data_IF_030502498673
#
_entry.id   IF_030502498673
#
_cell.length_a   1.000
_cell.length_b   1.000
_cell.length_c   1.000
_cell.angle_alpha   90.00
_cell.angle_beta   90.00
_cell.angle_gamma   90.00
#
_symmetry.space_group_name_H-M   'P 1'
#
loop_
_entity.id
_entity.type
_entity.pdbx_description
1 polymer ?
#
# COMPACT_ATOMS: atom_id res chain seq x y z
N UNK A 1 -12.41 10.44 -22.05
CA UNK A 1 -11.68 9.23 -21.90
C UNK A 1 -10.67 9.60 -20.34
N UNK A 2 -11.01 9.28 -19.89
CA UNK A 2 -10.11 9.24 -18.34
C UNK A 2 -8.19 8.92 -19.13
N UNK A 3 -7.38 9.48 -18.88
CA UNK A 3 -5.93 9.23 -19.98
C UNK A 3 -5.61 8.23 -18.98
N UNK A 4 -5.28 7.04 -19.43
CA UNK A 4 -4.29 6.27 -18.39
C UNK A 4 -3.78 6.42 -17.21
N UNK A 5 -2.92 7.95 -17.64
CA UNK A 5 -2.31 8.67 -17.27
C UNK A 5 -2.86 9.09 -15.79
N UNK A 6 -4.45 9.29 -16.03
CA UNK A 6 -5.02 9.74 -14.43
C UNK A 6 -5.84 8.43 -13.69
N UNK A 7 -5.13 7.59 -14.43
CA UNK A 7 -5.43 6.27 -13.62
C UNK A 7 -4.51 5.63 -12.67
N UNK A 8 -3.30 6.27 -13.67
CA UNK A 8 -1.83 5.98 -12.75
C UNK A 8 -1.77 6.56 -11.48
N UNK A 9 -2.00 7.91 -12.03
CA UNK A 9 -1.71 9.52 -10.86
C UNK A 9 -2.71 8.81 -9.36
N UNK A 10 -3.89 8.34 -9.74
CA UNK A 10 -4.81 8.36 -8.85
C UNK A 10 -4.30 6.36 -8.12
N UNK A 11 -3.68 5.77 -8.66
CA UNK A 11 -2.93 4.44 -7.80
C UNK A 11 -1.59 4.68 -7.33
N UNK A 12 -1.11 5.48 -7.75
CA UNK A 12 0.02 6.16 -7.51
C UNK A 12 -0.38 6.71 -5.75
N UNK A 13 -1.35 7.64 -5.75
CA UNK A 13 -1.75 8.57 -5.04
C UNK A 13 -2.10 7.66 -3.97
N UNK A 14 -3.04 6.58 -4.10
CA UNK A 14 -4.04 5.91 -3.23
C UNK A 14 -2.71 4.87 -2.60
N UNK A 15 -1.51 4.77 -3.53
CA UNK A 15 -0.40 3.93 -2.51
C UNK A 15 -0.36 4.59 -1.31
N UNK A 16 0.04 5.89 -1.54
CA UNK A 16 1.18 6.71 -1.21
C UNK A 16 0.20 6.74 0.08
N UNK A 17 -0.91 7.37 0.37
CA UNK A 17 -1.86 7.35 1.34
C UNK A 17 -1.75 6.04 2.27
N UNK A 18 -2.30 4.73 1.49
CA UNK A 18 -2.02 3.89 2.27
C UNK A 18 -0.57 3.15 3.05
N UNK A 19 0.45 3.58 2.40
CA UNK A 19 2.24 3.69 3.04
C UNK A 19 2.07 4.21 4.25
N UNK A 20 1.38 5.95 4.17
CA UNK A 20 1.50 6.79 5.12
C UNK A 20 0.51 6.43 6.29
N UNK A 21 -0.61 5.95 6.35
CA UNK A 21 -1.41 5.81 7.24
C UNK A 21 -0.71 3.91 7.69
N UNK A 22 0.01 3.37 7.10
CA UNK A 22 0.78 2.55 7.47
C UNK A 22 2.00 2.52 7.91
N UNK A 23 2.47 3.54 8.43
CA UNK A 23 3.63 4.18 8.66
C UNK A 23 4.21 4.17 10.08
N UNK A 24 3.25 4.45 10.90
CA UNK A 24 3.46 4.59 12.01
C UNK A 24 3.48 2.91 12.88
N UNK A 25 3.06 1.75 11.72
CA UNK A 25 3.15 0.54 12.48
C UNK A 25 4.86 0.00 12.16
N UNK A 26 5.64 1.23 11.55
CA UNK A 26 7.20 0.61 11.66
C UNK A 26 7.81 0.78 12.07
N UNK A 27 7.99 1.98 12.80
CA UNK A 27 8.27 2.90 13.84
C UNK A 27 8.62 1.88 15.11
N UNK A 28 9.25 1.04 15.62
CA UNK A 28 10.34 0.69 16.40
C UNK A 28 9.21 0.94 17.87
N UNK A 29 8.79 2.41 18.28
CA UNK A 29 7.77 2.36 19.20
C UNK A 29 6.51 2.43 18.96
N UNK A 30 6.50 1.50 17.97
CA UNK A 30 5.02 1.63 17.70
C UNK A 30 4.71 0.17 18.67
N UNK A 31 3.34 0.39 18.83
CA UNK A 31 2.54 -0.44 20.13
C UNK A 31 2.25 -1.98 19.73
N UNK A 32 2.56 -2.04 18.73
CA UNK A 32 2.27 -3.40 17.89
C UNK A 32 3.35 -4.62 18.22
N UNK A 33 3.19 -5.94 17.97
CA UNK A 33 3.65 -6.92 18.86
C UNK A 33 4.44 -6.88 17.15
N UNK A 34 5.67 -7.81 17.27
CA UNK A 34 6.55 -8.30 15.88
C UNK A 34 5.52 -9.04 15.00
N UNK A 35 4.92 -9.96 15.54
CA UNK A 35 3.91 -10.56 14.50
C UNK A 35 3.49 -9.55 13.38
N UNK A 36 2.54 -8.52 14.27
CA UNK A 36 2.02 -7.45 13.70
C UNK A 36 2.36 -6.82 12.87
N UNK A 37 3.75 -6.01 13.06
CA UNK A 37 4.71 -5.90 12.76
C UNK A 37 5.18 -6.54 11.02
N UNK A 38 4.96 -7.76 11.01
CA UNK A 38 5.65 -8.34 10.04
C UNK A 38 4.55 -8.73 8.78
N UNK A 39 3.01 -8.79 9.99
CA UNK A 39 1.93 -8.38 9.05
C UNK A 39 2.00 -7.10 8.02
N UNK A 40 1.92 -6.13 9.04
CA UNK A 40 2.34 -4.48 8.32
C UNK A 40 2.96 -4.19 7.15
N UNK A 41 4.36 -5.42 7.44
CA UNK A 41 5.20 -5.13 6.16
C UNK A 41 5.37 -5.80 5.48
N UNK A 42 4.79 -7.01 5.16
CA UNK A 42 4.22 -7.37 4.14
C UNK A 42 2.93 -6.67 3.30
N UNK A 43 1.97 -6.63 3.94
CA UNK A 43 1.15 -5.58 3.65
C UNK A 43 1.71 -3.99 2.53
N UNK A 44 2.62 -3.41 3.14
CA UNK A 44 3.50 -2.45 2.51
C UNK A 44 4.55 -3.29 1.47
N UNK A 45 4.70 -4.27 1.42
CA UNK A 45 5.51 -4.94 0.45
C UNK A 45 4.42 -5.41 -0.63
N UNK A 46 3.25 -5.28 -0.77
CA UNK A 46 1.91 -6.03 -1.74
C UNK A 46 1.51 -4.31 -2.29
N UNK A 47 1.84 -3.37 -1.44
CA UNK A 47 1.17 -2.17 -2.04
C UNK A 47 2.40 -1.64 -2.93
N UNK A 48 3.38 -1.96 -2.63
CA UNK A 48 4.71 -1.42 -3.63
C UNK A 48 4.40 -2.26 -4.81
N UNK A 49 4.77 -3.27 -4.33
CA UNK A 49 4.24 -4.64 -5.94
C UNK A 49 3.18 -4.48 -6.52
N UNK A 50 2.20 -3.70 -6.19
CA UNK A 50 0.81 -2.89 -7.04
C UNK A 50 1.29 -1.98 -7.90
N UNK A 51 3.02 -1.07 -7.86
CA UNK A 51 2.82 -0.28 -8.76
C UNK A 51 4.11 -1.00 -10.15
N UNK A 52 4.32 -1.94 -10.17
CA UNK A 52 4.56 -2.90 -11.40
C UNK A 52 3.78 -3.56 -12.32
N UNK A 53 2.49 -3.83 -12.43
CA UNK A 53 1.09 -3.74 -13.27
C UNK A 53 0.79 -3.22 -14.34
N UNK A 54 1.42 -2.82 -15.22
CA UNK A 54 1.02 -2.36 -16.22
C UNK A 54 -0.63 -2.12 -16.68
N UNK A 55 -1.09 -3.12 -16.21
CA UNK A 55 -2.57 -2.71 -15.75
C UNK A 55 -3.31 -2.18 -14.29
N UNK A 56 -3.69 -1.00 -14.63
CA UNK A 56 -3.80 -0.23 -13.84
C UNK A 56 -5.43 0.12 -13.38
N UNK A 57 -6.23 -0.43 -14.30
CA UNK A 57 -7.34 -0.95 -14.27
C UNK A 57 -8.17 -1.34 -13.16
N UNK A 58 -7.71 -2.58 -12.87
CA UNK A 58 -7.84 -3.44 -11.51
C UNK A 58 -6.91 -3.72 -10.58
N UNK A 59 -6.09 -2.93 -9.85
CA UNK A 59 -5.24 -2.74 -8.82
C UNK A 59 -6.19 -3.00 -7.54
N UNK A 60 -5.79 -4.62 -7.32
CA UNK A 60 -6.58 -4.73 -6.17
C UNK A 60 -6.04 -4.64 -4.93
N UNK A 61 -6.27 -3.94 -3.86
CA UNK A 61 -5.25 -3.38 -2.70
C UNK A 61 -5.70 -4.40 -1.45
N UNK A 62 -4.40 -4.92 -0.64
CA UNK A 62 -4.01 -5.74 0.09
C UNK A 62 -5.00 -5.34 1.11
N UNK A 63 -5.50 -6.21 2.16
CA UNK A 63 -6.29 -5.78 3.09
C UNK A 63 -5.17 -5.47 4.54
N UNK A 64 -5.72 -4.11 4.63
CA UNK A 64 -4.73 -3.31 5.65
C UNK A 64 -5.16 -4.60 7.08
N UNK A 65 -3.76 -5.42 7.76
CA UNK A 65 -4.27 -5.64 8.77
C UNK A 65 -4.67 -5.33 10.50
N UNK A 66 -5.28 -6.31 10.89
CA UNK A 66 -6.00 -5.57 12.51
C UNK A 66 -5.24 -5.60 13.43
#
# INVERSE_FOLDING_TARGET
MKSNDAILENVKLTRNTLLTDSDWSQVPDSPLSEEKKAEWQKYRQELRDLTTLDNLATVIWPTKPL
#
